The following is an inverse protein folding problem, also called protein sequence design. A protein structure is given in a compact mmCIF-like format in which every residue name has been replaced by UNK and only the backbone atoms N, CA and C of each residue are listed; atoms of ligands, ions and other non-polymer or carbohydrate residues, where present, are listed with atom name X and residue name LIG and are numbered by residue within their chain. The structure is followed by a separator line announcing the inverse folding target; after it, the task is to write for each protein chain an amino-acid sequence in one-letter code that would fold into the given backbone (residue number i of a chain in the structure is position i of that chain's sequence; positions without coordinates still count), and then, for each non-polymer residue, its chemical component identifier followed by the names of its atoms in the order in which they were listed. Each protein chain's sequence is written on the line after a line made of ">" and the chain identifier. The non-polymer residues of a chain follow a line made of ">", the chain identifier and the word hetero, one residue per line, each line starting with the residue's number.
data_IF_705523210444
#
_entry.id   IF_705523210444
#
_cell.length_a   1.000
_cell.length_b   1.000
_cell.length_c   1.000
_cell.angle_alpha   90.00
_cell.angle_beta   90.00
_cell.angle_gamma   90.00
#
_symmetry.space_group_name_H-M   'P 1'
#
loop_
_entity.id
_entity.type
_entity.pdbx_description
1 polymer ?
#
# COMPACT_ATOMS: atom_id res chain seq x y z
N UNK A 1 6.56 -5.59 27.70
CA UNK A 1 6.55 -7.12 27.05
C UNK A 1 5.17 -7.93 27.32
N UNK A 2 4.75 -8.79 26.60
CA UNK A 2 3.63 -9.91 27.10
C UNK A 2 4.19 -11.08 27.10
N UNK A 3 3.92 -11.50 28.40
CA UNK A 3 4.44 -12.96 29.02
C UNK A 3 3.37 -13.63 28.89
N UNK A 4 3.64 -15.01 28.60
CA UNK A 4 2.61 -15.79 29.02
C UNK A 4 3.03 -16.77 30.25
N UNK A 5 2.56 -17.18 31.14
CA UNK A 5 2.92 -17.60 32.16
C UNK A 5 2.63 -18.99 32.32
N UNK A 6 2.71 -19.91 32.13
CA UNK A 6 2.83 -21.27 32.11
C UNK A 6 3.21 -21.69 33.78
N UNK A 7 2.41 -23.08 34.13
CA UNK A 7 2.42 -23.15 35.52
C UNK A 7 3.87 -23.12 36.49
N UNK A 8 5.07 -23.07 35.91
CA UNK A 8 6.25 -23.36 36.33
C UNK A 8 7.28 -22.08 35.83
N UNK A 9 6.64 -21.54 34.87
CA UNK A 9 7.76 -20.41 34.03
C UNK A 9 7.04 -19.07 33.28
N UNK A 10 7.42 -18.05 33.19
CA UNK A 10 7.22 -16.91 32.49
C UNK A 10 7.76 -17.09 31.21
N UNK A 11 7.49 -17.38 29.88
CA UNK A 11 8.26 -17.23 28.36
C UNK A 11 7.77 -15.45 28.02
N UNK A 12 8.53 -15.42 27.52
CA UNK A 12 8.70 -14.15 26.90
C UNK A 12 8.24 -14.05 25.24
N UNK A 13 7.29 -13.44 25.30
CA UNK A 13 6.85 -14.08 22.88
C UNK A 13 7.75 -13.40 22.72
N UNK A 14 8.50 -13.85 21.67
CA UNK A 14 9.54 -12.79 20.67
C UNK A 14 8.54 -11.78 19.79
N UNK A 15 9.23 -10.88 19.55
CA UNK A 15 8.64 -9.97 18.79
C UNK A 15 8.15 -10.11 17.34
N UNK A 16 8.84 -11.50 16.66
CA UNK A 16 8.76 -11.96 15.51
C UNK A 16 7.45 -12.70 15.37
N UNK A 17 6.86 -12.90 16.34
CA UNK A 17 6.24 -14.05 16.70
C UNK A 17 4.91 -13.02 16.65
N UNK A 18 4.61 -11.84 17.34
CA UNK A 18 4.00 -10.91 17.47
C UNK A 18 3.19 -10.14 16.34
N UNK A 19 4.20 -10.35 15.21
CA UNK A 19 4.18 -9.14 13.86
C UNK A 19 4.15 -10.42 12.81
N UNK A 20 4.18 -11.45 12.64
CA UNK A 20 3.86 -12.67 11.66
C UNK A 20 2.57 -12.91 11.49
N UNK A 21 2.05 -13.05 9.96
CA UNK A 21 0.58 -13.66 9.99
C UNK A 21 0.43 -14.73 10.52
N UNK A 22 -0.46 -15.02 11.21
CA UNK A 22 -1.19 -16.42 12.04
C UNK A 22 -1.22 -17.30 10.93
N UNK A 23 -1.22 -17.79 9.80
CA UNK A 23 -0.90 -18.62 8.72
C UNK A 23 0.45 -19.41 8.53
N UNK A 24 1.49 -17.82 8.84
CA UNK A 24 3.06 -17.92 8.31
C UNK A 24 3.51 -18.77 9.49
N UNK A 25 2.87 -18.31 10.87
CA UNK A 25 3.21 -18.94 12.43
C UNK A 25 3.12 -20.36 11.93
N UNK A 26 1.75 -20.78 11.55
CA UNK A 26 1.08 -21.90 11.53
C UNK A 26 2.00 -23.27 10.55
N UNK A 27 2.82 -22.16 9.28
CA UNK A 27 3.36 -23.01 8.71
C UNK A 27 4.84 -23.23 9.15
N UNK A 28 5.16 -22.30 9.81
CA UNK A 28 6.72 -22.30 10.63
C UNK A 28 6.44 -23.10 11.53
N UNK A 29 6.12 -23.32 12.42
CA UNK A 29 5.52 -24.51 13.35
C UNK A 29 5.16 -25.89 12.42
N UNK A 30 4.63 -26.10 11.83
CA UNK A 30 4.86 -27.24 11.30
C UNK A 30 5.63 -27.82 10.46
N UNK A 31 6.69 -26.85 9.95
CA UNK A 31 7.67 -27.26 9.03
C UNK A 31 9.11 -27.55 10.34
N UNK A 32 9.25 -26.72 11.32
CA UNK A 32 9.93 -27.36 12.40
C UNK A 32 9.37 -28.41 13.23
N UNK A 33 8.19 -28.65 13.35
CA UNK A 33 7.70 -30.01 13.90
C UNK A 33 8.21 -31.20 12.76
N UNK A 34 7.82 -30.99 11.45
CA UNK A 34 8.34 -32.37 10.60
C UNK A 34 9.96 -32.34 10.41
N UNK A 35 10.98 -31.45 10.57
CA UNK A 35 12.29 -31.50 10.94
C UNK A 35 12.94 -31.74 12.47
N UNK A 36 11.80 -31.95 13.49
CA UNK A 36 12.09 -32.78 15.21
C UNK A 36 11.57 -33.79 15.30
N UNK A 37 11.21 -34.42 13.97
CA UNK A 37 9.67 -35.39 13.79
C UNK A 37 8.92 -35.80 14.85
N UNK A 38 8.56 -34.60 15.56
CA UNK A 38 7.32 -33.96 16.07
C UNK A 38 6.19 -34.15 15.69
N UNK A 39 5.26 -34.79 15.85
CA UNK A 39 3.98 -34.59 15.50
C UNK A 39 2.95 -33.28 15.92
N UNK A 40 2.59 -32.26 14.80
CA UNK A 40 2.44 -31.23 15.13
C UNK A 40 0.91 -31.12 15.16
N UNK A 41 0.08 -30.55 16.44
CA UNK A 41 -1.54 -30.56 16.48
C UNK A 41 -2.13 -29.86 14.93
N UNK A 42 -3.47 -30.13 15.05
CA UNK A 42 -4.29 -29.80 14.25
C UNK A 42 -4.18 -27.95 13.58
N UNK A 43 -4.16 -27.66 12.63
CA UNK A 43 -4.25 -26.58 12.45
C UNK A 43 -5.32 -25.72 12.52
N UNK A 44 -6.25 -26.51 13.21
CA UNK A 44 -7.57 -25.72 13.33
C UNK A 44 -7.66 -25.22 15.61
N UNK A 45 -6.61 -26.34 16.09
CA UNK A 45 -6.26 -25.90 17.33
C UNK A 45 -5.07 -25.17 17.43
N UNK A 46 -4.40 -25.14 16.47
CA UNK A 46 -3.55 -23.81 16.12
C UNK A 46 -4.13 -22.57 16.17
N UNK A 47 -4.77 -22.04 14.97
CA UNK A 47 -5.59 -20.94 14.78
C UNK A 47 -6.23 -20.57 16.51
N UNK A 48 -6.85 -21.36 16.98
CA UNK A 48 -7.65 -21.37 18.00
C UNK A 48 -6.61 -20.69 19.07
N UNK A 49 -5.31 -21.68 19.12
CA UNK A 49 -4.26 -20.96 20.41
C UNK A 49 -3.69 -19.57 19.80
N UNK A 50 -3.80 -18.97 18.43
CA UNK A 50 -3.20 -18.27 18.08
C UNK A 50 -4.29 -16.89 18.13
N UNK A 51 -5.63 -17.40 18.40
CA UNK A 51 -6.82 -16.29 18.58
C UNK A 51 -6.82 -15.88 20.00
N UNK A 52 -6.74 -16.85 21.31
CA UNK A 52 -6.33 -16.76 22.36
C UNK A 52 -5.22 -15.62 22.25
N UNK A 53 -4.22 -16.05 22.12
CA UNK A 53 -2.96 -14.99 21.77
C UNK A 53 -2.94 -13.94 21.23
N UNK A 54 -3.95 -13.41 20.94
CA UNK A 54 -4.27 -11.90 20.17
C UNK A 54 -2.88 -10.95 20.16
N UNK A 55 -2.57 -11.05 18.56
CA UNK A 55 -1.09 -10.20 18.48
C UNK A 55 -1.75 -8.69 18.50
N UNK A 56 -0.73 -7.68 19.67
CA UNK A 56 -1.04 -6.65 19.93
C UNK A 56 -1.17 -5.88 18.44
N UNK A 57 -2.52 -4.91 17.75
CA UNK A 57 -2.05 -4.30 16.83
C UNK A 57 -1.23 -3.12 16.92
N UNK A 58 -0.18 -3.15 16.52
CA UNK A 58 1.28 -1.83 16.55
C UNK A 58 0.59 -0.26 16.50
N UNK A 59 -0.21 0.00 17.85
CA UNK A 59 -0.32 1.91 17.21
C UNK A 59 0.76 2.33 17.43
N UNK A 60 1.97 2.03 17.86
CA UNK A 60 3.17 2.96 17.46
C UNK A 60 4.36 2.18 16.61
N UNK A 61 4.06 2.64 15.17
CA UNK A 61 5.24 2.29 14.03
C UNK A 61 5.91 3.52 14.29
N UNK A 62 5.89 4.87 14.96
CA UNK A 62 6.84 5.90 14.71
C UNK A 62 8.58 5.70 14.58
N UNK A 63 9.07 5.87 13.09
CA UNK A 63 10.04 5.62 12.93
C UNK A 63 10.40 4.20 11.89
N UNK A 64 9.32 3.35 11.56
CA UNK A 64 9.53 2.33 10.42
C UNK A 64 8.39 3.07 9.51
N UNK A 65 8.92 3.80 8.69
CA UNK A 65 7.91 4.57 7.39
C UNK A 65 7.39 3.71 6.58
N UNK A 66 6.87 2.49 6.55
CA UNK A 66 6.72 1.26 5.38
C UNK A 66 5.83 1.68 4.66
N UNK A 67 5.34 3.34 4.45
CA UNK A 67 4.50 3.87 2.85
C UNK A 67 5.37 3.27 1.86
N UNK A 68 6.52 3.70 1.64
CA UNK A 68 7.05 3.02 0.48
C UNK A 68 7.03 1.80 -0.24
N UNK A 69 7.21 0.71 1.02
CA UNK A 69 6.94 -0.66 0.60
C UNK A 69 5.71 -1.05 0.69
N UNK A 70 4.84 -0.58 1.26
CA UNK A 70 3.01 -0.27 1.01
C UNK A 70 2.95 -0.20 -0.29
N UNK A 71 3.51 1.02 -0.81
CA UNK A 71 2.94 1.84 -2.23
C UNK A 71 3.37 0.59 -3.37
N UNK A 72 4.90 0.49 -2.92
CA UNK A 72 5.42 -0.85 -3.58
C UNK A 72 4.57 -1.84 -3.65
N UNK A 73 4.16 -2.73 -3.08
CA UNK A 73 3.17 -4.05 -2.41
C UNK A 73 2.12 -4.11 -3.61
N UNK A 74 1.86 -2.59 -3.06
CA UNK A 74 0.51 -2.52 -3.95
C UNK A 74 0.53 -2.51 -5.38
N UNK A 75 1.33 -1.38 -6.10
CA UNK A 75 1.63 -1.85 -7.70
C UNK A 75 1.79 -3.22 -7.86
N UNK A 76 2.40 -3.89 -7.17
CA UNK A 76 2.45 -5.90 -7.12
C UNK A 76 1.35 -6.49 -7.16
N UNK A 77 0.29 -6.20 -5.97
CA UNK A 77 -1.29 -6.85 -6.02
C UNK A 77 -1.73 -6.40 -7.27
N UNK A 78 -1.67 -4.98 -7.80
CA UNK A 78 -2.38 -4.23 -9.21
C UNK A 78 -2.18 -5.42 -10.41
N UNK A 79 -0.58 -5.65 -10.11
CA UNK A 79 -0.28 -6.63 -11.46
C UNK A 79 -0.53 -7.54 -11.48
N UNK A 80 -1.02 -8.54 -10.17
CA UNK A 80 -1.14 -9.72 -9.83
C UNK A 80 -3.23 -9.43 -10.28
N UNK A 81 -3.67 -8.87 -9.55
CA UNK A 81 -5.17 -8.41 -10.26
C UNK A 81 -5.72 -8.54 -11.32
N UNK A 82 -4.54 -7.66 -12.58
CA UNK A 82 -5.05 -7.70 -13.52
C UNK A 82 -4.47 -8.99 -14.13
N UNK A 83 -3.97 -9.68 -14.01
CA UNK A 83 -3.35 -11.12 -14.42
C UNK A 83 -4.54 -12.16 -14.56
N UNK A 84 -4.91 -12.31 -12.98
CA UNK A 84 -6.06 -12.67 -12.45
C UNK A 84 -7.55 -12.47 -13.44
N UNK A 85 -7.69 -11.35 -13.27
CA UNK A 85 -8.86 -10.67 -14.65
C UNK A 85 -8.76 -11.20 -16.03
N UNK A 86 -7.53 -11.43 -16.00
CA UNK A 86 -7.38 -11.92 -17.49
C UNK A 86 -7.67 -13.37 -17.29
N UNK A 87 -7.35 -14.44 -16.35
CA UNK A 87 -7.58 -15.81 -16.44
C UNK A 87 -9.13 -15.88 -16.36
N UNK A 88 -10.12 -14.62 -15.67
CA UNK A 88 -11.27 -14.81 -15.58
C UNK A 88 -11.95 -14.50 -16.86
N UNK A 89 -11.16 -14.55 -17.96
CA UNK A 89 -11.48 -13.66 -19.19
C UNK A 89 -12.38 -12.52 -19.21
N UNK A 90 -12.71 -11.33 -17.57
CA UNK A 90 -12.76 -10.32 -17.87
C UNK A 90 -11.51 -9.39 -18.21
N UNK A 91 -10.35 -9.18 -18.60
CA UNK A 91 -9.59 -8.41 -19.88
C UNK A 91 -9.16 -8.86 -20.83
N UNK A 92 -8.90 -8.60 -22.12
CA UNK A 92 -8.45 -9.26 -22.87
C UNK A 92 -6.85 -8.98 -22.90
N UNK A 93 -5.99 -9.30 -23.64
CA UNK A 93 -4.90 -9.85 -23.66
C UNK A 93 -4.59 -8.16 -24.15
N UNK A 94 -4.78 -7.70 -25.10
CA UNK A 94 -4.06 -6.42 -25.39
C UNK A 94 -4.08 -5.26 -23.98
N UNK A 95 -5.73 -5.20 -23.69
CA UNK A 95 -5.97 -4.50 -22.82
C UNK A 95 -4.68 -4.39 -21.39
N UNK A 96 -4.80 -6.11 -21.35
CA UNK A 96 -3.93 -6.41 -20.10
C UNK A 96 -2.45 -6.00 -20.20
N UNK A 97 -1.71 -5.95 -21.28
CA UNK A 97 -0.23 -5.57 -21.93
C UNK A 97 -0.47 -4.05 -21.66
N UNK A 98 -1.59 -2.88 -22.27
CA UNK A 98 -1.02 -1.73 -21.86
C UNK A 98 -1.33 -1.20 -20.61
N UNK A 99 -2.64 -2.08 -19.33
CA UNK A 99 -2.68 -2.00 -18.51
C UNK A 99 -1.16 -2.61 -17.67
N UNK A 100 -0.68 -3.12 -17.91
CA UNK A 100 0.86 -3.50 -17.10
C UNK A 100 1.96 -3.19 -17.67
N UNK A 101 1.75 -2.63 -18.93
CA UNK A 101 2.96 -1.09 -19.30
C UNK A 101 2.55 -0.12 -18.18
N UNK A 102 1.37 0.39 -17.87
CA UNK A 102 1.03 1.32 -17.64
C UNK A 102 1.40 1.54 -16.40
N UNK A 103 1.06 0.23 -15.06
CA UNK A 103 1.95 0.23 -14.05
C UNK A 103 2.99 0.19 -13.97
N UNK A 104 3.93 -0.61 -14.52
CA UNK A 104 4.84 -0.46 -14.52
C UNK A 104 6.17 0.88 -14.56
N UNK A 105 5.46 1.52 -15.35
CA UNK A 105 5.83 3.00 -15.68
C UNK A 105 5.53 3.75 -14.85
N UNK A 106 4.38 3.95 -13.98
CA UNK A 106 4.09 4.68 -13.04
C UNK A 106 4.90 4.42 -11.62
N UNK A 107 4.50 2.97 -11.35
CA UNK A 107 5.89 3.01 -10.20
C UNK A 107 6.90 3.30 -10.47
N UNK A 108 7.90 2.56 -11.73
CA UNK A 108 8.91 3.66 -11.96
C UNK A 108 9.27 5.24 -11.61
N UNK A 109 7.85 5.56 -12.51
CA UNK A 109 8.13 7.15 -11.89
C UNK A 109 7.87 7.54 -10.52
N UNK A 110 7.01 7.50 -9.70
CA UNK A 110 7.16 7.69 -8.14
C UNK A 110 8.46 6.98 -8.29
N UNK A 111 9.46 6.19 -8.16
CA UNK A 111 10.13 5.64 -7.76
C UNK A 111 11.58 6.76 -8.08
N UNK A 112 11.92 7.20 -9.20
CA UNK A 112 13.24 7.92 -9.83
C UNK A 112 12.58 9.45 -9.89
N UNK A 113 11.31 9.98 -10.59
CA UNK A 113 11.29 11.15 -11.09
C UNK A 113 10.31 12.24 -10.75
N UNK A 114 9.70 11.52 -9.94
CA UNK A 114 8.14 12.28 -9.52
C UNK A 114 8.53 13.70 -8.74
N UNK A 115 10.08 13.03 -7.72
CA UNK A 115 10.77 13.65 -6.92
C UNK A 115 10.95 15.31 -7.29
N UNK A 116 11.55 15.10 -8.71
CA UNK A 116 12.11 16.23 -9.13
C UNK A 116 10.97 17.20 -10.06
N UNK A 117 9.93 16.75 -10.22
CA UNK A 117 8.92 17.66 -10.66
C UNK A 117 8.48 18.23 -9.76
N UNK A 118 8.29 17.61 -8.33
CA UNK A 118 7.64 18.74 -7.29
C UNK A 118 8.26 19.93 -7.12
N UNK A 119 7.27 21.19 -7.31
CA UNK A 119 8.18 22.22 -7.04
C UNK A 119 6.87 22.87 -5.76
N UNK A 120 7.89 24.34 -5.34
CA UNK A 120 6.46 24.89 -4.26
C UNK A 120 5.41 25.59 -4.79
N UNK A 121 5.63 25.85 -6.08
CA UNK A 121 4.61 26.51 -6.98
C UNK A 121 4.47 25.47 -8.43
N UNK A 122 3.37 24.63 -8.84
CA UNK A 122 3.62 24.33 -10.39
C UNK A 122 2.08 24.57 -10.67
N UNK A 123 1.85 24.57 -12.14
CA UNK A 123 0.36 24.71 -12.33
C UNK A 123 0.15 23.31 -12.64
N UNK A 124 0.65 22.12 -12.67
CA UNK A 124 0.41 21.03 -12.10
C UNK A 124 -0.17 20.89 -10.26
N UNK A 125 -1.46 20.24 -10.70
CA UNK A 125 -2.10 19.94 -8.89
C UNK A 125 -0.80 19.15 -8.17
N UNK A 126 -1.01 18.00 -9.24
CA UNK A 126 0.46 16.90 -8.47
C UNK A 126 1.71 17.13 -8.09
N UNK A 127 2.03 18.58 -8.48
CA UNK A 127 3.34 18.52 -8.50
C UNK A 127 3.67 19.80 -7.93
N UNK A 128 2.41 20.81 -7.36
CA UNK A 128 2.67 22.00 -6.66
C UNK A 128 2.66 21.77 -5.33
N UNK A 129 3.58 21.72 -4.07
CA UNK A 129 3.26 20.95 -2.71
C UNK A 129 2.67 22.20 -1.94
N UNK A 130 2.27 23.37 -2.14
CA UNK A 130 1.76 24.49 -1.92
C UNK A 130 0.19 23.88 -2.04
N UNK A 131 -0.10 23.71 -3.04
CA UNK A 131 -1.65 22.70 -3.31
C UNK A 131 -1.78 21.48 -3.26
N UNK A 132 -1.28 20.59 -2.95
CA UNK A 132 -0.72 19.32 -3.02
C UNK A 132 -0.51 19.08 -0.94
N UNK A 133 -0.31 20.13 -0.18
CA UNK A 133 0.10 20.00 1.16
C UNK A 133 -1.50 20.88 2.25
N UNK A 134 -1.82 21.60 1.12
CA UNK A 134 -2.70 22.68 1.71
C UNK A 134 -4.22 21.71 2.62
N UNK A 135 -4.23 22.00 3.27
CA UNK A 135 -5.73 21.24 4.04
C UNK A 135 -6.70 22.32 4.20
N UNK A 136 -7.73 21.35 3.41
CA UNK A 136 -8.92 21.97 2.85
C UNK A 136 -10.36 22.49 4.16
N UNK A 137 -9.43 21.74 5.65
CA UNK A 137 -10.33 22.24 6.33
C UNK A 137 -10.16 23.08 7.62
N UNK A 138 -8.78 22.71 7.74
CA UNK A 138 -8.09 24.03 8.92
C UNK A 138 -7.41 24.91 8.05
N UNK A 139 -8.15 26.30 8.38
CA UNK A 139 -7.69 27.11 7.49
C UNK A 139 -6.36 27.84 8.15
N UNK A 140 -5.73 27.81 8.98
CA UNK A 140 -4.75 27.76 9.64
C UNK A 140 -3.29 26.67 9.23
N UNK A 141 -3.63 25.46 8.37
CA UNK A 141 -2.70 24.88 7.49
C UNK A 141 -3.34 24.66 6.40
N UNK A 142 -4.14 25.71 5.79
CA UNK A 142 -4.66 25.71 4.94
C UNK A 142 -3.42 26.70 3.72
N UNK A 143 -3.14 26.74 2.33
CA UNK A 143 -2.47 27.49 1.67
C UNK A 143 -3.36 27.86 0.54
N UNK A 144 -3.30 29.33 -0.19
CA UNK A 144 -4.11 29.55 -1.43
C UNK A 144 -2.94 29.77 -2.28
N UNK A 145 -2.65 29.31 -3.62
CA UNK A 145 -2.19 29.50 -4.47
C UNK A 145 -2.65 30.75 -5.15
N UNK A 146 -1.96 31.37 -5.76
CA UNK A 146 -2.00 32.78 -6.69
C UNK A 146 -1.90 32.18 -7.65
N UNK A 147 -1.89 31.46 -8.39
CA UNK A 147 -1.55 30.20 -9.57
C UNK A 147 -3.01 29.61 -10.01
N UNK A 148 -2.88 28.94 -11.51
CA UNK A 148 -3.91 28.16 -11.90
C UNK A 148 -3.24 26.67 -11.80
N UNK A 149 -4.25 25.45 -11.63
CA UNK A 149 -4.12 23.96 -11.43
C UNK A 149 -4.25 23.45 -12.81
N UNK A 150 -4.10 24.20 -13.82
CA UNK A 150 -4.75 23.91 -15.53
C UNK A 150 -4.24 22.71 -16.20
N UNK A 151 -2.93 22.24 -15.93
CA UNK A 151 -2.25 21.25 -16.32
C UNK A 151 -2.56 20.02 -15.85
N UNK A 152 -2.45 18.78 -16.61
CA UNK A 152 -2.21 17.80 -16.20
C UNK A 152 -0.85 16.72 -16.21
N UNK A 153 0.20 16.14 -15.72
CA UNK A 153 0.83 15.63 -15.88
C UNK A 153 0.47 13.95 -16.42
N UNK A 154 0.92 13.94 -17.74
CA UNK A 154 0.96 12.46 -18.17
C UNK A 154 1.36 11.44 -17.44
N UNK A 155 1.89 11.21 -16.65
CA UNK A 155 2.63 10.43 -15.87
C UNK A 155 1.93 10.19 -14.81
N UNK A 156 2.08 11.63 -14.33
CA UNK A 156 0.59 11.53 -12.91
C UNK A 156 -0.34 10.37 -12.79
N UNK A 157 -1.02 10.70 -14.32
CA UNK A 157 -2.54 10.30 -14.69
C UNK A 157 -2.33 8.54 -14.95
N UNK A 158 -0.94 8.56 -15.43
CA UNK A 158 -0.97 6.49 -15.21
C UNK A 158 -1.73 6.05 -14.36
N UNK A 159 -2.02 6.41 -13.21
CA UNK A 159 -2.52 5.43 -12.69
C UNK A 159 -3.97 5.50 -12.36
N UNK A 160 -4.46 7.19 -12.77
CA UNK A 160 -5.73 6.87 -12.31
C UNK A 160 -6.06 6.58 -13.52
N UNK A 161 -5.90 6.71 -15.00
CA UNK A 161 -6.28 6.01 -16.38
C UNK A 161 -6.46 3.92 -15.63
N UNK A 162 -5.49 3.87 -15.67
CA UNK A 162 -5.07 2.34 -14.98
C UNK A 162 -6.47 1.91 -13.78
N UNK A 163 -6.54 2.87 -13.29
CA UNK A 163 -7.77 2.63 -12.12
C UNK A 163 -8.92 2.33 -12.69
N UNK A 164 -9.30 3.57 -13.53
CA UNK A 164 -10.50 3.85 -14.52
C UNK A 164 -10.86 2.79 -15.43
N UNK A 165 -9.40 1.97 -16.16
CA UNK A 165 -9.65 1.01 -16.69
C UNK A 165 -10.53 -0.41 -16.26
N UNK A 166 -9.12 -0.89 -15.14
CA UNK A 166 -9.48 -2.10 -14.32
C UNK A 166 -11.15 -2.06 -13.67
N UNK A 167 -11.54 -0.66 -12.93
CA UNK A 167 -12.85 -0.16 -12.37
C UNK A 167 -14.11 -0.55 -13.56
N UNK A 168 -13.80 0.14 -14.79
CA UNK A 168 -14.58 -0.43 -15.88
C UNK A 168 -14.69 -1.76 -16.52
N UNK A 169 -14.17 -2.46 -16.67
CA UNK A 169 -13.49 -4.06 -16.59
C UNK A 169 -14.83 -4.76 -15.59
N UNK A 170 -14.33 -4.77 -14.44
CA UNK A 170 -14.92 -5.04 -13.60
C UNK A 170 -16.06 -4.87 -13.14
N UNK A 171 -16.91 -3.64 -13.67
CA UNK A 171 -18.06 -3.47 -13.38
C UNK A 171 -19.10 -3.86 -14.46
N UNK A 172 -18.13 -3.89 -15.99
CA UNK A 172 -19.49 -4.24 -17.21
C UNK A 172 -19.26 -5.59 -17.45
N UNK A 173 -18.51 -6.24 -16.97
CA UNK A 173 -18.03 -7.64 -17.34
C UNK A 173 -19.53 -9.10 -16.92
N UNK A 174 -19.59 -9.73 -17.73
CA UNK A 174 -20.42 -10.77 -17.19
C UNK A 174 -19.58 -11.97 -16.73
N UNK A 175 -18.14 -12.26 -16.95
CA UNK A 175 -17.65 -13.23 -16.03
C UNK A 175 -17.57 -13.00 -14.59
N UNK A 176 -18.03 -12.02 -13.47
CA UNK A 176 -17.85 -11.91 -12.28
C UNK A 176 -19.27 -11.96 -11.54
N UNK A 177 -19.59 -12.10 -10.50
CA UNK A 177 -20.74 -12.39 -9.97
C UNK A 177 -20.52 -10.69 -9.14
N UNK A 178 -21.83 -10.62 -8.67
CA UNK A 178 -22.04 -9.26 -7.74
C UNK A 178 -20.74 -8.96 -6.70
N UNK A 179 -20.74 -10.24 -6.20
CA UNK A 179 -19.81 -10.55 -4.91
C UNK A 179 -18.24 -10.36 -5.28
N UNK A 180 -17.95 -10.96 -6.34
CA UNK A 180 -16.27 -10.95 -6.74
C UNK A 180 -16.31 -9.57 -7.44
N UNK A 181 -17.08 -8.53 -7.90
CA UNK A 181 -17.18 -7.24 -8.22
C UNK A 181 -16.59 -6.48 -7.50
N UNK A 182 -17.29 -7.04 -6.48
CA UNK A 182 -16.71 -5.59 -4.99
C UNK A 182 -16.06 -5.95 -4.25
N UNK A 183 -15.19 -7.75 -4.42
CA UNK A 183 -14.10 -7.39 -3.71
C UNK A 183 -12.96 -7.49 -4.82
N UNK A 184 -13.41 -6.94 -6.09
CA UNK A 184 -12.38 -6.69 -6.56
C UNK A 184 -11.96 -5.26 -6.83
N UNK A 185 -13.01 -4.64 -6.67
CA UNK A 185 -13.01 -2.80 -6.73
C UNK A 185 -12.75 -2.81 -5.22
N UNK A 186 -12.82 -3.44 -4.02
CA UNK A 186 -12.30 -2.59 -3.02
C UNK A 186 -10.89 -3.39 -2.56
N UNK A 187 -10.69 -4.23 -3.58
CA UNK A 187 -8.78 -4.56 -3.28
C UNK A 187 -8.04 -3.01 -4.74
N UNK A 188 -9.12 -2.81 -5.87
CA UNK A 188 -8.30 -1.67 -6.19
C UNK A 188 -8.76 -0.07 -5.66
N UNK A 189 -9.43 -0.05 -4.64
CA UNK A 189 -9.89 0.68 -3.79
C UNK A 189 -8.32 0.92 -2.73
N UNK A 190 -8.52 -0.35 -2.09
CA UNK A 190 -7.17 -0.56 -1.25
C UNK A 190 -5.52 -0.17 -2.04
N UNK A 191 -5.28 -0.30 -2.87
CA UNK A 191 -4.25 -0.78 -3.39
C UNK A 191 -3.99 1.23 -3.85
N UNK A 192 -5.19 1.42 -4.51
CA UNK A 192 -5.03 3.29 -4.98
C UNK A 192 -4.26 3.82 -3.91
N UNK A 193 -5.23 3.78 -2.63
CA UNK A 193 -5.09 4.51 -1.31
C UNK A 193 -3.82 4.38 -0.62
N UNK A 194 -2.87 3.14 -1.21
CA UNK A 194 -1.66 2.97 -0.63
C UNK A 194 -0.41 3.92 -1.20
N UNK A 195 -0.66 3.67 -2.45
CA UNK A 195 0.15 3.91 -3.75
C UNK A 195 -0.08 5.81 -3.73
N UNK A 196 -1.54 6.18 -3.32
CA UNK A 196 -1.95 8.04 -3.37
C UNK A 196 -0.78 8.17 -1.92
N UNK A 197 -0.50 7.42 -0.55
CA UNK A 197 -0.59 7.99 0.10
C UNK A 197 1.06 7.96 0.24
N UNK A 198 1.82 6.69 -0.64
CA UNK A 198 3.11 6.94 -1.35
C UNK A 198 3.58 8.20 -1.96
N UNK A 199 2.78 8.89 -3.05
CA UNK A 199 3.39 9.75 -3.68
C UNK A 199 3.05 11.29 -2.71
N UNK A 200 2.28 11.21 -1.63
CA UNK A 200 2.04 11.92 -0.33
C UNK A 200 2.93 12.28 0.27
N UNK A 201 4.32 10.77 0.87
CA UNK A 201 4.95 10.92 1.13
C UNK A 201 6.06 11.42 0.43
N UNK A 202 6.46 11.16 -0.45
CA UNK A 202 7.43 11.62 -1.48
C UNK A 202 7.07 13.22 -1.67
N UNK A 203 5.91 13.81 -1.78
CA UNK A 203 5.77 15.04 -1.60
C UNK A 203 6.38 15.86 -0.51
N UNK A 204 5.79 15.24 0.88
CA UNK A 204 6.52 15.70 2.38
C UNK A 204 7.72 15.61 2.11
N UNK A 205 8.39 14.79 1.80
CA UNK A 205 9.76 14.37 1.88
C UNK A 205 10.79 15.81 0.93
N UNK A 206 10.00 15.84 -0.15
CA UNK A 206 10.51 17.41 -0.59
C UNK A 206 10.61 18.27 -0.31
N UNK A 207 9.59 18.61 0.31
CA UNK A 207 9.05 19.45 1.35
C UNK A 207 10.35 20.03 2.79
N UNK A 208 9.85 18.63 3.09
CA UNK A 208 10.89 18.66 4.45
C UNK A 208 12.54 18.75 3.99
N UNK A 209 12.98 18.39 3.14
CA UNK A 209 14.38 18.91 2.69
C UNK A 209 14.60 20.51 2.29
N UNK A 210 13.76 20.75 1.62
CA UNK A 210 14.19 21.89 1.40
C UNK A 210 14.35 22.87 2.53
N UNK A 211 13.20 22.90 3.24
CA UNK A 211 13.27 23.37 4.62
C UNK A 211 14.27 22.99 5.94
N UNK A 212 15.00 21.96 6.12
CA UNK A 212 15.82 21.51 6.35
C UNK A 212 17.04 22.62 5.68
N UNK A 213 17.32 22.08 4.36
CA UNK A 213 18.37 23.42 3.61
C UNK A 213 18.84 24.75 4.30
N UNK A 214 17.33 25.06 4.16
CA UNK A 214 17.18 26.65 4.85
C UNK A 214 18.24 26.84 6.41
N UNK A 215 17.77 26.11 7.17
CA UNK A 215 18.03 25.91 8.45
C UNK A 215 20.02 26.34 8.49
N UNK A 216 20.37 25.16 7.48
CA UNK A 216 21.72 25.53 7.29
C UNK A 216 22.58 26.79 6.69
N UNK A 217 21.86 27.29 6.40
CA UNK A 217 22.26 28.04 5.35
C UNK A 217 21.85 29.82 6.16
N UNK A 218 21.17 29.54 7.20
CA UNK A 218 21.40 30.73 8.19
C UNK A 218 22.50 30.90 9.30
#
# INVERSE_FOLDING_TARGET
>A
MRTVKLEQETVSIPQVIRTSCNSELVNMYITICKEQDFSPLSSSTLFKILSSCSAAKKTNLRGLDNIAADGNTAFDLLINVTKELVNMEVLDRDDSDEILSKLKKSKIYLKTDYKLHVQKNDRCADHCINWALSDTKEKEYAVECDHLHDLVCDRCNLLPDVLQMLIDRVNNTSELTNEEKEEHLRDLEACSFKIELWKAHLLKTVNQDEARTKIFDD
#
